data_IF_320931489996
#
_entry.id   IF_320931489996
#
_cell.length_a   1.000
_cell.length_b   1.000
_cell.length_c   1.000
_cell.angle_alpha   90.00
_cell.angle_beta   90.00
_cell.angle_gamma   90.00
#
_symmetry.space_group_name_H-M   'P 1'
#
loop_
_entity.id
_entity.type
_entity.pdbx_description
1 polymer ?
#
# COMPACT_ATOMS: atom_id res chain seq x y z
N UNK A 1 6.25 25.59 -8.31
CA UNK A 1 6.71 24.59 -8.62
C UNK A 1 7.70 23.53 -8.65
N UNK A 2 8.88 23.93 -8.61
CA UNK A 2 9.19 22.50 -7.90
C UNK A 2 9.86 21.62 -7.28
N UNK A 3 9.37 22.90 -5.88
CA UNK A 3 9.17 22.90 -4.55
C UNK A 3 8.87 21.24 -4.31
N UNK A 4 7.49 20.84 -4.67
CA UNK A 4 6.79 19.89 -4.17
C UNK A 4 7.54 19.07 -4.67
N UNK A 5 8.34 18.47 -5.74
CA UNK A 5 8.94 17.49 -6.06
C UNK A 5 9.93 17.01 -5.37
N UNK A 6 10.47 18.02 -4.48
CA UNK A 6 11.49 17.94 -3.50
C UNK A 6 11.13 17.00 -2.08
N UNK A 7 10.03 17.45 -1.77
CA UNK A 7 9.39 17.50 -0.26
C UNK A 7 8.43 15.27 -0.73
N UNK A 8 8.43 15.17 -2.14
CA UNK A 8 7.49 14.15 -2.35
C UNK A 8 8.79 13.25 -2.38
N UNK A 9 9.74 13.28 -3.16
CA UNK A 9 10.79 12.85 -3.00
C UNK A 9 11.31 11.80 -2.14
N UNK A 10 11.04 12.60 -0.75
CA UNK A 10 12.23 12.36 0.57
C UNK A 10 11.05 11.05 1.22
N UNK A 11 9.82 10.74 0.43
CA UNK A 11 8.86 9.94 0.98
C UNK A 11 8.22 8.94 -0.11
N UNK A 12 9.44 8.15 0.36
CA UNK A 12 8.24 6.84 -1.01
C UNK A 12 7.36 6.26 -0.59
N UNK A 13 6.86 6.36 -2.26
CA UNK A 13 5.29 5.67 -1.75
C UNK A 13 5.09 4.37 -2.95
N UNK A 14 4.91 3.18 -2.43
CA UNK A 14 4.84 1.98 -2.78
C UNK A 14 3.34 2.00 -3.32
N UNK A 15 3.18 1.10 -4.53
CA UNK A 15 1.55 0.15 -4.58
C UNK A 15 1.92 -0.82 -4.78
N UNK A 16 1.15 -2.21 -4.19
CA UNK A 16 1.06 -3.55 -4.05
C UNK A 16 0.21 -4.13 -4.66
N UNK A 17 0.26 -4.64 -5.68
CA UNK A 17 -0.71 -5.40 -5.93
C UNK A 17 -0.65 -6.67 -5.52
N UNK A 18 -1.50 -7.33 -5.16
CA UNK A 18 -2.07 -8.57 -4.28
C UNK A 18 -3.43 -9.63 -5.38
N UNK A 19 -3.15 -10.63 -5.86
CA UNK A 19 -4.03 -10.95 -6.26
C UNK A 19 -4.95 -12.15 -5.25
N UNK A 20 -5.98 -11.65 -5.47
CA UNK A 20 -6.67 -12.75 -4.17
C UNK A 20 -8.00 -12.71 -4.94
N UNK A 21 -8.11 -14.08 -5.44
CA UNK A 21 -9.60 -14.06 -6.37
C UNK A 21 -10.46 -14.37 -5.52
N UNK A 22 -11.65 -13.58 -5.70
CA UNK A 22 -12.85 -13.41 -5.12
C UNK A 22 -12.44 -12.46 -3.85
N UNK A 23 -11.85 -11.76 -3.86
CA UNK A 23 -11.47 -10.31 -3.39
C UNK A 23 -12.83 -9.28 -2.81
N UNK A 24 -13.29 -9.31 -4.13
CA UNK A 24 -14.94 -8.29 -4.31
C UNK A 24 -16.15 -8.91 -3.55
N UNK A 25 -15.77 -10.21 -3.22
CA UNK A 25 -16.85 -11.24 -2.12
C UNK A 25 -16.60 -10.77 -0.87
N UNK A 26 -15.72 -11.11 0.05
CA UNK A 26 -15.13 -10.52 0.91
C UNK A 26 -16.18 -9.84 1.59
N UNK A 27 -16.86 -10.25 2.89
CA UNK A 27 -17.81 -9.42 3.51
C UNK A 27 -17.26 -8.23 4.54
N UNK A 28 -17.85 -7.24 5.09
CA UNK A 28 -17.21 -6.17 6.11
C UNK A 28 -16.06 -6.76 7.26
N UNK A 29 -16.94 -8.07 7.28
CA UNK A 29 -16.63 -8.52 8.93
C UNK A 29 -14.86 -9.01 8.09
N UNK A 30 -14.96 -9.79 7.64
CA UNK A 30 -13.80 -10.04 6.61
C UNK A 30 -12.70 -9.40 6.60
N UNK A 31 -12.68 -8.15 5.62
CA UNK A 31 -12.16 -7.15 5.07
C UNK A 31 -11.72 -6.33 6.59
N UNK A 32 -12.37 -5.84 7.55
CA UNK A 32 -11.69 -5.71 8.91
C UNK A 32 -10.65 -6.55 9.66
N UNK A 33 -10.52 -7.75 9.60
CA UNK A 33 -9.85 -9.07 10.07
C UNK A 33 -8.70 -8.78 9.23
N UNK A 34 -8.33 -8.34 7.69
CA UNK A 34 -7.57 -8.37 7.37
C UNK A 34 -6.95 -6.78 7.30
N UNK A 35 -7.55 -5.76 7.81
CA UNK A 35 -6.90 -4.65 8.24
C UNK A 35 -6.62 -4.33 9.38
N UNK A 36 -7.25 -5.44 10.44
CA UNK A 36 -7.00 -5.22 11.88
C UNK A 36 -5.20 -6.38 11.72
N UNK A 37 -5.12 -7.53 11.07
CA UNK A 37 -3.78 -8.23 11.01
C UNK A 37 -3.07 -7.26 10.42
N UNK A 38 -2.91 -6.70 9.36
CA UNK A 38 -2.28 -5.21 8.71
C UNK A 38 -1.68 -4.48 9.96
N UNK A 39 -2.51 -3.35 10.39
CA UNK A 39 -2.07 -2.75 11.44
C UNK A 39 -1.05 -3.84 12.41
N UNK A 40 -1.52 -4.73 13.01
CA UNK A 40 -0.64 -5.28 14.37
C UNK A 40 0.90 -5.73 13.09
N UNK A 41 0.53 -5.71 12.02
CA UNK A 41 2.10 -5.93 11.67
C UNK A 41 2.73 -4.46 11.35
N UNK A 42 2.35 -3.45 11.04
CA UNK A 42 2.56 -2.29 10.66
C UNK A 42 2.94 -1.40 12.33
N UNK A 43 2.23 -2.16 13.39
CA UNK A 43 2.88 -1.86 15.15
C UNK A 43 3.88 -2.56 15.13
N UNK A 44 3.97 -3.47 14.59
CA UNK A 44 5.80 -4.56 15.05
C UNK A 44 6.34 -3.53 14.12
N UNK A 45 6.44 -3.42 13.10
CA UNK A 45 7.59 -2.79 12.23
C UNK A 45 7.75 -1.21 12.09
N UNK A 46 6.83 -0.81 13.00
CA UNK A 46 7.14 1.00 13.17
C UNK A 46 7.02 1.80 12.31
N UNK A 47 6.98 3.05 13.05
CA UNK A 47 6.33 4.23 11.99
C UNK A 47 7.13 4.56 10.97
N UNK A 48 7.66 4.00 10.21
CA UNK A 48 8.35 4.16 8.94
C UNK A 48 7.17 3.31 7.87
N UNK A 49 7.03 2.53 8.24
CA UNK A 49 6.25 2.14 7.21
C UNK A 49 4.68 2.44 7.79
N UNK A 50 3.54 2.93 6.39
CA UNK A 50 2.45 3.70 7.32
C UNK A 50 1.30 3.03 5.99
N UNK A 51 0.01 2.68 6.23
CA UNK A 51 -0.92 2.28 5.32
C UNK A 51 -1.49 3.61 4.81
N UNK A 52 -1.81 3.84 4.05
CA UNK A 52 -2.65 4.61 3.23
C UNK A 52 -3.96 4.28 3.15
N UNK A 53 -4.31 3.86 2.11
CA UNK A 53 -5.58 2.72 1.74
C UNK A 53 -5.14 1.66 0.73
N UNK A 54 -5.93 1.32 0.78
CA UNK A 54 -6.34 -0.05 -0.41
C UNK A 54 -7.96 -0.15 -1.32
N UNK A 55 -8.03 -0.52 -2.55
CA UNK A 55 -8.34 -0.84 -3.73
C UNK A 55 -8.98 -2.27 -3.57
N UNK A 56 -9.92 -2.55 -3.27
CA UNK A 56 -10.67 -3.92 -3.76
C UNK A 56 -11.26 -4.02 -4.50
N UNK A 57 -10.90 -4.87 -5.60
CA UNK A 57 -11.13 -5.35 -6.79
C UNK A 57 -11.81 -6.39 -6.68
N UNK A 58 -12.72 -6.68 -8.01
CA UNK A 58 -12.99 -8.56 -7.71
C UNK A 58 -12.25 -9.46 -7.57
N UNK A 59 -10.55 -9.74 -7.98
CA UNK A 59 -10.21 -10.49 -7.91
C UNK A 59 -8.45 -10.14 -7.19
N UNK A 60 -8.78 -8.98 -6.82
CA UNK A 60 -7.16 -8.12 -6.49
C UNK A 60 -7.41 -6.75 -5.50
N UNK A 61 -6.11 -7.03 -4.73
CA UNK A 61 -6.64 -5.87 -3.63
C UNK A 61 -5.29 -5.01 -4.34
N UNK A 62 -5.27 -3.60 -4.27
CA UNK A 62 -4.19 -2.29 -4.34
C UNK A 62 -4.01 -1.54 -3.54
N UNK A 63 -2.61 -2.22 -2.45
CA UNK A 63 -2.69 -1.27 -1.55
C UNK A 63 -1.11 0.03 -1.72
N UNK A 64 -1.53 0.45 -0.91
CA UNK A 64 -0.84 2.14 -1.38
C UNK A 64 -0.39 2.18 0.20
N UNK A 65 1.26 2.31 0.32
CA UNK A 65 1.87 2.30 1.87
C UNK A 65 3.25 3.47 1.55
N UNK A 66 3.79 4.26 2.71
CA UNK A 66 4.40 4.73 2.65
C UNK A 66 5.74 4.32 3.60
N UNK A 67 6.66 3.74 2.68
CA UNK A 67 7.64 3.11 3.56
C UNK A 67 9.42 3.47 2.64
N UNK A 68 10.24 3.32 3.92
CA UNK A 68 11.60 3.69 3.01
C UNK A 68 12.19 2.81 2.21
N UNK A 69 12.09 1.77 2.13
CA UNK A 69 12.23 1.41 0.98
C UNK A 69 11.31 -0.21 0.62
N UNK A 70 11.76 -0.81 -0.67
CA UNK A 70 10.29 -2.01 -1.11
C UNK A 70 10.82 -3.04 0.12
N UNK A 71 12.26 -3.24 0.44
CA UNK A 71 12.30 -4.58 1.57
C UNK A 71 11.33 -4.19 2.73
N UNK A 72 10.90 -3.36 2.97
CA UNK A 72 9.98 -2.96 4.42
C UNK A 72 8.51 -3.51 3.99
N UNK A 73 8.10 -3.41 2.78
CA UNK A 73 7.34 -3.25 2.34
C UNK A 73 6.48 -4.78 2.20
N UNK A 74 8.03 -5.35 1.47
CA UNK A 74 7.72 -6.79 1.05
C UNK A 74 8.10 -7.72 3.07
N UNK A 75 8.64 -7.18 3.90
CA UNK A 75 8.55 -7.65 5.03
C UNK A 75 7.16 -7.60 5.42
N UNK A 76 6.52 -6.23 5.67
CA UNK A 76 4.92 -6.49 6.17
C UNK A 76 4.15 -7.31 5.16
N UNK A 77 4.64 -7.60 4.33
CA UNK A 77 3.63 -8.80 3.44
C UNK A 77 4.15 -9.90 4.10
N UNK A 78 5.07 -10.41 4.00
CA UNK A 78 5.48 -11.84 4.88
C UNK A 78 5.45 -12.47 6.03
N UNK A 79 5.40 -11.12 7.08
CA UNK A 79 4.88 -10.76 8.44
C UNK A 79 3.24 -11.19 8.89
N UNK A 80 2.26 -10.73 8.16
CA UNK A 80 1.11 -10.65 7.77
C UNK A 80 0.73 -11.90 6.86
N UNK A 81 1.52 -12.58 6.17
CA UNK A 81 1.07 -13.21 5.23
C UNK A 81 0.54 -12.98 4.26
N UNK A 82 0.64 -11.66 3.64
CA UNK A 82 -0.12 -10.96 2.46
C UNK A 82 0.44 -11.30 1.37
N UNK A 83 -0.47 -11.65 0.16
CA UNK A 83 0.26 -12.03 -0.86
C UNK A 83 0.91 -10.59 -1.72
N UNK A 84 2.06 -10.68 -2.42
CA UNK A 84 2.69 -9.03 -2.83
C UNK A 84 3.37 -9.50 -4.08
N UNK A 85 2.38 -9.76 -4.87
CA UNK A 85 2.64 -9.96 -6.45
C UNK A 85 3.54 -9.10 -7.13
N UNK A 86 3.22 -7.73 -7.09
CA UNK A 86 4.07 -6.78 -7.39
C UNK A 86 4.05 -5.37 -6.52
N UNK A 87 5.28 -4.78 -6.31
CA UNK A 87 5.65 -3.91 -5.75
C UNK A 87 6.22 -2.91 -6.53
N UNK A 88 5.36 -1.64 -6.91
CA UNK A 88 5.95 -0.49 -7.62
C UNK A 88 6.29 0.38 -6.96
N UNK A 89 6.90 1.04 -6.65
CA UNK A 89 7.53 2.45 -6.45
C UNK A 89 7.11 3.91 -7.26
N UNK A 90 5.91 4.37 -6.32
CA UNK A 90 4.98 5.46 -7.17
C UNK A 90 6.20 6.48 -7.42
N UNK A 91 6.07 7.16 -8.99
CA UNK A 91 7.05 7.96 -9.52
C UNK A 91 6.34 9.48 -9.56
N UNK A 92 5.53 9.43 -9.40
CA UNK A 92 4.59 10.78 -9.69
C UNK A 92 3.04 10.34 -9.51
N UNK A 93 2.31 11.46 -8.86
CA UNK A 93 0.94 11.43 -9.18
C UNK A 93 0.40 12.41 -9.77
N UNK A 94 -0.56 12.15 -10.31
CA UNK A 94 -1.44 13.28 -11.40
C UNK A 94 -2.85 13.29 -11.11
N UNK A 95 -3.39 14.12 -11.44
CA UNK A 95 -4.92 14.43 -11.37
C UNK A 95 -5.59 15.74 -12.08
N UNK A 96 -6.25 16.03 -12.09
CA UNK A 96 -6.86 17.08 -12.72
C UNK A 96 -6.22 18.45 -13.07
N UNK A 97 -5.93 18.71 -11.42
CA UNK A 97 -4.61 19.40 -11.31
C UNK A 97 -4.00 19.55 -12.33
N UNK A 98 -2.99 18.87 -12.33
CA UNK A 98 -1.83 18.03 -13.36
C UNK A 98 -1.97 18.78 -14.72
N UNK A 99 -2.77 18.65 -14.84
CA UNK A 99 -3.35 19.30 -16.57
C UNK A 99 -3.24 21.20 -17.08
N UNK A 100 -3.50 21.55 -15.72
CA UNK A 100 -3.56 23.12 -14.95
C UNK A 100 -1.77 23.78 -15.34
#
# INVERSE_FOLDING_TARGET
MAIQSVAEVRVPKYVIERELPGAGALSAEQLAGISQKSCGVLSTLGPQIQWVHSYVTADKIYCVYIAPNEEMVREHAKLGGFPANRVSEVKAIIDPTTAE
#
